data_IF_853796343026
#
_entry.id   IF_853796343026
#
_cell.length_a   1.000
_cell.length_b   1.000
_cell.length_c   1.000
_cell.angle_alpha   90.00
_cell.angle_beta   90.00
_cell.angle_gamma   90.00
#
_symmetry.space_group_name_H-M   'P 1'
#
loop_
_entity.id
_entity.type
_entity.pdbx_description
1 polymer ?
#
# COMPACT_ATOMS: atom_id res chain seq x y z
N UNK A 1 -20.52 12.65 -33.05
CA UNK A 1 -20.59 11.68 -31.87
C UNK A 1 -18.94 12.25 -31.19
N UNK A 2 -19.08 12.37 -30.33
CA UNK A 2 -17.93 12.84 -29.36
C UNK A 2 -17.21 11.36 -28.46
N UNK A 3 -15.51 11.64 -28.64
CA UNK A 3 -15.35 10.28 -28.64
C UNK A 3 -14.29 11.13 -26.96
N UNK A 4 -14.36 9.74 -25.89
CA UNK A 4 -13.56 9.74 -24.56
C UNK A 4 -13.47 8.51 -24.20
N UNK A 5 -11.61 8.20 -24.70
CA UNK A 5 -11.30 7.32 -24.15
C UNK A 5 -11.65 6.17 -25.70
N UNK A 6 -11.74 5.43 -24.88
CA UNK A 6 -12.60 4.35 -25.74
C UNK A 6 -13.93 4.03 -26.63
N UNK A 7 -14.79 5.23 -25.88
CA UNK A 7 -16.61 5.43 -25.46
C UNK A 7 -16.42 6.34 -26.53
N UNK A 8 -17.55 6.09 -27.34
CA UNK A 8 -17.96 7.10 -28.36
C UNK A 8 -19.74 7.38 -27.70
N UNK A 9 -20.13 8.98 -27.71
CA UNK A 9 -20.86 9.53 -27.49
C UNK A 9 -22.13 9.71 -28.61
N UNK A 10 -23.28 10.01 -28.51
CA UNK A 10 -24.15 10.81 -29.27
C UNK A 10 -23.80 12.67 -29.01
N UNK A 11 -23.50 13.03 -29.99
CA UNK A 11 -23.79 14.32 -30.02
C UNK A 11 -24.76 15.66 -29.26
N UNK A 12 -26.11 14.93 -29.78
CA UNK A 12 -27.44 15.35 -29.69
C UNK A 12 -28.17 15.04 -28.05
N UNK A 13 -27.97 13.72 -28.06
CA UNK A 13 -28.61 13.25 -26.42
C UNK A 13 -27.60 13.25 -25.78
N UNK A 14 -26.07 12.53 -26.05
CA UNK A 14 -25.88 12.12 -25.17
C UNK A 14 -25.63 10.55 -24.65
N UNK A 15 -26.31 10.23 -25.39
CA UNK A 15 -26.51 8.47 -25.22
C UNK A 15 -25.13 7.84 -25.55
N UNK A 16 -24.29 6.60 -25.02
CA UNK A 16 -23.50 5.70 -25.45
C UNK A 16 -23.60 5.06 -26.63
N UNK A 17 -22.74 5.20 -27.88
CA UNK A 17 -23.10 4.70 -29.31
C UNK A 17 -22.35 3.66 -29.07
N UNK A 18 -22.90 2.27 -30.10
CA UNK A 18 -22.26 1.25 -30.38
C UNK A 18 -21.03 0.75 -30.86
N UNK A 19 -20.13 0.03 -30.91
CA UNK A 19 -18.95 0.36 -31.36
C UNK A 19 -18.41 0.62 -32.52
N UNK A 20 -17.43 1.54 -32.38
CA UNK A 20 -17.37 2.06 -33.97
C UNK A 20 -16.47 1.19 -34.88
N UNK A 21 -16.77 1.02 -35.98
CA UNK A 21 -16.34 0.57 -37.28
C UNK A 21 -15.02 0.62 -37.60
N UNK A 22 -14.12 1.90 -36.84
CA UNK A 22 -13.63 2.68 -37.68
C UNK A 22 -13.74 3.11 -38.72
N UNK A 23 -14.07 2.89 -39.57
CA UNK A 23 -14.64 3.16 -40.94
C UNK A 23 -15.17 5.16 -41.02
N UNK A 24 -14.48 6.04 -41.46
CA UNK A 24 -14.98 7.84 -41.03
C UNK A 24 -15.98 7.84 -42.47
N UNK A 25 -16.28 6.44 -43.10
CA UNK A 25 -17.44 6.79 -44.48
C UNK A 25 -18.89 6.25 -43.72
N UNK A 26 -18.55 5.44 -42.46
CA UNK A 26 -19.71 4.71 -42.08
C UNK A 26 -20.59 5.68 -41.07
N UNK A 27 -21.67 5.94 -40.99
CA UNK A 27 -22.84 6.24 -40.06
C UNK A 27 -23.17 5.90 -38.74
N UNK A 28 -23.27 6.00 -37.63
CA UNK A 28 -23.79 5.26 -36.88
C UNK A 28 -24.97 5.81 -36.24
N UNK A 29 -26.09 4.90 -35.75
CA UNK A 29 -27.53 5.79 -35.80
C UNK A 29 -27.53 5.30 -34.06
N UNK A 30 -27.91 6.15 -33.63
CA UNK A 30 -28.21 6.36 -31.97
C UNK A 30 -29.28 5.90 -31.76
N UNK A 31 -29.78 5.00 -30.57
CA UNK A 31 -30.74 4.55 -30.40
C UNK A 31 -32.30 5.04 -29.87
N UNK A 32 -31.67 5.90 -29.30
CA UNK A 32 -32.20 7.14 -28.69
C UNK A 32 -33.00 8.00 -29.14
N UNK A 33 -32.26 8.94 -30.08
CA UNK A 33 -32.72 10.06 -30.40
C UNK A 33 -32.98 9.91 -31.87
N UNK A 34 -32.51 8.78 -32.64
CA UNK A 34 -32.20 8.33 -34.08
C UNK A 34 -31.35 9.33 -34.80
N UNK A 35 -30.52 10.20 -34.10
CA UNK A 35 -29.60 10.67 -34.69
C UNK A 35 -28.29 9.92 -35.81
N UNK A 36 -27.76 10.86 -36.62
CA UNK A 36 -27.11 10.27 -37.49
C UNK A 36 -25.75 10.50 -37.30
N UNK A 37 -24.71 9.96 -36.60
CA UNK A 37 -23.35 10.36 -36.18
C UNK A 37 -22.44 9.62 -37.18
N UNK A 38 -21.41 10.68 -37.61
CA UNK A 38 -20.07 10.02 -38.43
C UNK A 38 -19.24 9.40 -37.46
N UNK A 39 -18.79 7.69 -38.06
CA UNK A 39 -17.89 6.85 -36.82
C UNK A 39 -16.82 7.64 -37.32
N UNK A 40 -15.85 7.52 -36.01
CA UNK A 40 -14.64 8.23 -35.70
C UNK A 40 -14.15 7.03 -35.42
N UNK A 41 -12.75 7.15 -35.52
CA UNK A 41 -11.99 5.99 -35.34
C UNK A 41 -11.24 6.34 -33.60
N UNK A 42 -11.71 5.19 -32.66
CA UNK A 42 -11.28 5.49 -31.46
C UNK A 42 -9.80 5.61 -31.22
N UNK A 43 -9.95 6.27 -30.35
CA UNK A 43 -8.25 7.23 -29.82
C UNK A 43 -7.43 4.91 -29.16
N UNK A 44 -6.41 4.90 -29.51
CA UNK A 44 -5.72 3.87 -29.12
C UNK A 44 -5.46 4.20 -27.89
N UNK A 45 -6.25 3.06 -26.51
CA UNK A 45 -5.74 2.94 -25.04
C UNK A 45 -4.39 2.53 -24.93
N UNK A 46 -3.47 3.34 -24.04
CA UNK A 46 -2.67 2.61 -23.62
C UNK A 46 -3.01 1.91 -22.49
N UNK A 47 -2.86 0.99 -21.44
CA UNK A 47 -3.20 0.78 -20.60
C UNK A 47 -1.96 -0.02 -19.45
N UNK A 48 -1.28 0.51 -18.20
CA UNK A 48 -0.46 0.20 -17.69
C UNK A 48 -0.62 -0.30 -16.31
N UNK A 49 0.38 -1.75 -16.27
CA UNK A 49 -0.33 -2.32 -14.93
C UNK A 49 -0.13 -0.97 -13.78
N UNK A 50 -0.36 -1.41 -12.53
CA UNK A 50 -0.58 -0.62 -11.44
C UNK A 50 1.01 -1.20 -10.98
N UNK A 51 1.93 0.25 -10.41
CA UNK A 51 3.18 -0.53 -9.42
C UNK A 51 3.11 -1.14 -8.45
N UNK A 52 1.68 -1.75 -7.91
CA UNK A 52 1.57 -2.66 -6.71
C UNK A 52 1.16 -4.11 -7.44
N UNK A 53 0.76 -3.89 -8.57
CA UNK A 53 0.51 -4.97 -9.10
C UNK A 53 1.23 -6.30 -9.13
N UNK A 54 2.62 -6.26 -8.89
CA UNK A 54 3.69 -7.59 -8.77
C UNK A 54 4.15 -7.17 -7.78
N UNK A 55 4.07 -7.25 -6.31
CA UNK A 55 4.68 -7.34 -5.48
C UNK A 55 5.94 -8.35 -5.20
N UNK A 56 6.93 -7.87 -5.58
CA UNK A 56 8.55 -8.43 -5.26
C UNK A 56 9.32 -8.52 -4.69
N UNK A 57 10.66 -8.55 -3.87
CA UNK A 57 12.03 -8.77 -3.36
C UNK A 57 12.69 -7.03 -4.18
N UNK A 58 12.53 -7.45 -5.31
CA UNK A 58 13.60 -6.59 -6.67
C UNK A 58 12.41 -5.28 -6.75
N UNK A 59 11.34 -5.31 -6.56
CA UNK A 59 10.22 -4.39 -7.13
C UNK A 59 10.64 -3.50 -5.08
N UNK A 60 10.43 -3.96 -4.29
CA UNK A 60 11.01 -3.31 -2.88
C UNK A 60 12.07 -2.41 -3.16
N UNK A 61 13.18 -3.41 -3.32
CA UNK A 61 14.38 -2.57 -3.42
C UNK A 61 14.33 -1.28 -4.78
N UNK A 62 13.74 -1.34 -5.01
CA UNK A 62 13.45 0.52 -5.95
C UNK A 62 12.68 1.37 -5.33
N UNK A 63 11.90 1.01 -3.90
CA UNK A 63 11.36 2.16 -3.38
C UNK A 63 12.19 2.90 -3.02
N UNK A 64 12.32 4.36 -3.13
CA UNK A 64 13.24 5.16 -2.31
C UNK A 64 12.79 5.31 -1.16
N UNK A 65 12.11 4.51 -0.24
CA UNK A 65 11.49 4.70 1.27
C UNK A 65 12.12 3.36 1.55
N UNK A 66 12.96 3.15 2.71
CA UNK A 66 13.27 2.11 3.55
C UNK A 66 11.98 1.28 4.15
N UNK A 67 12.06 0.35 3.69
CA UNK A 67 10.98 -0.50 4.73
C UNK A 67 11.69 -1.01 6.26
N UNK A 68 11.71 -0.26 7.42
CA UNK A 68 12.33 -0.77 8.07
C UNK A 68 11.60 -2.18 8.87
N UNK A 69 12.69 -3.07 8.98
CA UNK A 69 11.71 -4.40 9.73
C UNK A 69 11.67 -4.06 11.32
N UNK A 70 10.78 -4.97 11.86
CA UNK A 70 10.74 -5.13 13.51
C UNK A 70 11.96 -5.00 14.41
N UNK A 71 12.80 -5.48 13.59
CA UNK A 71 14.60 -5.76 14.01
C UNK A 71 15.43 -4.46 13.99
N UNK A 72 15.10 -3.44 12.86
CA UNK A 72 15.63 -2.53 12.57
C UNK A 72 15.20 -1.32 13.91
N UNK A 73 13.95 -1.59 14.47
CA UNK A 73 13.35 -0.91 15.14
C UNK A 73 13.42 -0.93 16.58
N UNK A 74 15.00 -0.83 16.87
CA UNK A 74 15.35 -0.78 18.63
C UNK A 74 14.53 -0.26 19.67
N UNK A 75 13.25 -0.57 20.06
CA UNK A 75 12.26 0.29 20.87
C UNK A 75 12.70 -0.09 22.28
N UNK A 76 13.56 -1.10 22.60
CA UNK A 76 14.13 -1.08 24.38
C UNK A 76 15.07 0.03 24.29
N UNK A 77 15.19 0.66 25.52
CA UNK A 77 16.60 1.73 26.21
C UNK A 77 17.50 1.57 26.98
N UNK A 78 18.70 1.61 26.91
CA UNK A 78 19.81 0.96 28.05
C UNK A 78 19.51 1.69 29.68
N UNK A 79 19.02 1.35 30.08
CA UNK A 79 19.29 1.32 31.56
C UNK A 79 20.57 0.11 32.82
N UNK A 80 21.14 0.79 33.68
CA UNK A 80 21.57 0.72 34.54
C UNK A 80 21.71 -0.54 35.46
N UNK A 81 21.17 -1.87 35.14
CA UNK A 81 21.04 -3.54 35.83
C UNK A 81 22.14 -4.07 35.12
N UNK A 82 22.27 -4.81 36.38
CA UNK A 82 23.39 -5.86 36.06
C UNK A 82 23.28 -7.02 35.79
N UNK A 83 23.87 -7.69 34.94
CA UNK A 83 23.38 -9.00 34.38
C UNK A 83 23.74 -10.09 35.37
N UNK A 84 23.23 -10.74 35.91
CA UNK A 84 23.24 -12.08 36.64
C UNK A 84 24.11 -12.74 35.95
N UNK A 85 23.90 -13.11 34.63
CA UNK A 85 24.93 -14.30 33.80
C UNK A 85 26.71 -13.78 33.12
N UNK A 86 26.50 -12.53 32.72
CA UNK A 86 28.01 -11.92 31.87
C UNK A 86 28.25 -10.96 33.19
N UNK A 87 27.74 -9.78 34.30
CA UNK A 87 28.34 -9.04 35.19
C UNK A 87 28.45 -7.98 34.43
N UNK A 88 27.41 -6.96 32.96
CA UNK A 88 27.59 -6.30 32.34
C UNK A 88 26.76 -5.37 33.24
N UNK A 89 27.21 -4.24 33.36
CA UNK A 89 26.35 -3.38 34.52
C UNK A 89 25.34 -2.41 33.38
N UNK A 90 24.90 -2.92 32.84
CA UNK A 90 23.67 -2.28 31.74
C UNK A 90 23.34 -3.19 31.18
N UNK A 91 22.08 -3.08 30.85
CA UNK A 91 20.65 -4.00 30.19
C UNK A 91 19.52 -2.93 29.21
N UNK A 92 19.49 -3.99 28.15
CA UNK A 92 18.01 -3.18 27.60
C UNK A 92 16.81 -3.38 28.24
N UNK A 93 16.23 -2.47 28.78
CA UNK A 93 14.52 -2.61 29.72
C UNK A 93 13.46 -2.54 28.26
N UNK A 94 12.30 -2.69 28.77
CA UNK A 94 11.27 -2.91 27.84
C UNK A 94 10.17 -2.98 28.95
N UNK A 95 9.14 -1.50 29.14
CA UNK A 95 7.95 -1.78 30.42
C UNK A 95 6.85 -2.15 29.53
N UNK A 96 6.11 -3.20 30.26
CA UNK A 96 4.65 -3.41 29.45
C UNK A 96 3.46 -4.06 30.59
N UNK A 97 2.17 -3.73 30.65
CA UNK A 97 1.52 -3.61 31.54
C UNK A 97 0.96 -5.56 31.56
N UNK A 98 0.75 -6.11 32.36
CA UNK A 98 0.64 -7.84 32.15
C UNK A 98 -0.45 -8.04 32.92
N UNK A 99 -0.75 -7.03 33.40
CA UNK A 99 -2.16 -7.31 34.80
C UNK A 99 -3.19 -5.94 34.86
N UNK A 100 -3.65 -5.88 35.82
CA UNK A 100 -4.72 -4.88 36.41
C UNK A 100 -4.17 -3.73 36.29
N UNK A 101 -4.95 -2.41 35.86
CA UNK A 101 -4.65 -1.29 35.92
C UNK A 101 -3.65 -0.74 37.19
N UNK A 102 -4.31 -1.38 38.43
CA UNK A 102 -4.07 -1.46 39.64
C UNK A 102 -2.62 -1.97 40.31
N UNK A 103 -1.92 -2.32 39.43
CA UNK A 103 -0.61 -3.30 39.39
C UNK A 103 0.53 -2.52 39.45
N UNK A 104 1.81 -2.46 39.78
CA UNK A 104 2.60 -1.98 38.67
C UNK A 104 2.98 -2.55 37.32
N UNK A 105 4.06 -2.45 36.82
CA UNK A 105 4.37 -2.52 35.19
C UNK A 105 5.26 -3.71 35.46
N UNK A 106 4.80 -4.51 34.00
CA UNK A 106 6.50 -5.61 34.62
C UNK A 106 7.11 -5.19 33.92
N UNK A 107 8.38 -5.11 33.51
CA UNK A 107 9.79 -4.57 33.06
C UNK A 107 10.31 -6.02 32.86
N UNK A 108 10.72 -5.97 31.33
CA UNK A 108 11.59 -7.23 30.55
C UNK A 108 12.45 -6.54 30.42
N UNK A 109 14.01 -7.12 30.93
CA UNK A 109 15.74 -7.24 30.77
C UNK A 109 15.78 -7.95 30.01
N UNK A 110 17.08 -7.20 29.15
CA UNK A 110 17.47 -8.24 27.66
C UNK A 110 18.91 -7.69 27.50
N UNK A 111 19.87 -8.07 28.18
CA UNK A 111 21.12 -7.78 28.07
C UNK A 111 21.96 -8.69 26.80
N UNK A 112 22.31 -7.71 26.15
CA UNK A 112 23.81 -8.20 24.66
C UNK A 112 24.37 -9.55 24.74
N UNK A 113 24.02 -10.53 26.42
CA UNK A 113 24.89 -11.47 26.05
C UNK A 113 23.92 -12.85 25.68
N UNK A 114 22.37 -12.28 25.25
CA UNK A 114 21.07 -12.94 25.15
C UNK A 114 20.05 -13.30 26.65
N UNK A 115 20.79 -13.02 27.48
CA UNK A 115 20.26 -13.47 28.93
C UNK A 115 19.19 -12.21 28.58
N UNK A 116 18.00 -13.11 29.32
CA UNK A 116 16.91 -12.19 29.99
C UNK A 116 15.97 -12.56 31.09
N UNK A 117 15.50 -11.34 31.79
CA UNK A 117 15.07 -11.23 33.02
C UNK A 117 13.95 -10.15 32.91
N UNK A 118 12.68 -10.43 34.09
CA UNK A 118 11.33 -9.89 34.41
C UNK A 118 11.54 -9.79 35.39
N UNK A 119 11.12 -8.33 35.62
CA UNK A 119 10.73 -7.94 36.93
C UNK A 119 9.19 -7.23 37.60
N UNK A 120 8.89 -7.99 38.35
CA UNK A 120 7.41 -7.16 38.88
C UNK A 120 7.74 -6.26 39.80
N UNK A 121 7.33 -4.55 39.26
CA UNK A 121 6.78 -3.88 39.89
C UNK A 121 5.52 -4.02 40.62
#
# INVERSE_FOLDING_TARGET
MSAIGSLIFCNDCGNLLDESSGDPTKLVVCSICGARNRDIVPKTIVSESKPSAFPSTLRAKRSAVQNLTAADKRTEALTQHTCARCGRKEMYFTTVQLRSADEGSTVFYTCVCGYKETQNN
#
